data_IF_780885815715
#
_entry.id   IF_780885815715
#
_cell.length_a   1.000
_cell.length_b   1.000
_cell.length_c   1.000
_cell.angle_alpha   90.00
_cell.angle_beta   90.00
_cell.angle_gamma   90.00
#
_symmetry.space_group_name_H-M   'P 1'
#
loop_
_entity.id
_entity.type
_entity.pdbx_description
1 polymer ?
#
# COMPACT_ATOMS: atom_id res chain seq x y z
N UNK A 1 -26.99 -22.52 -26.90
CA UNK A 1 -26.64 -21.64 -26.16
C UNK A 1 -24.91 -20.93 -26.10
N UNK A 2 -24.52 -19.95 -26.71
CA UNK A 2 -23.14 -19.64 -26.93
C UNK A 2 -22.42 -18.88 -25.87
N UNK A 3 -21.56 -19.65 -24.70
CA UNK A 3 -21.20 -18.95 -23.74
C UNK A 3 -20.15 -18.01 -24.32
N UNK A 4 -20.13 -16.54 -24.44
CA UNK A 4 -19.41 -15.55 -25.04
C UNK A 4 -18.40 -15.33 -23.41
N UNK A 5 -17.41 -16.39 -23.75
CA UNK A 5 -16.44 -16.22 -22.85
C UNK A 5 -15.72 -14.71 -23.12
N UNK A 6 -15.64 -13.38 -21.91
CA UNK A 6 -14.98 -12.39 -22.35
C UNK A 6 -13.73 -12.59 -22.31
N UNK A 7 -13.44 -11.83 -23.20
CA UNK A 7 -11.76 -11.81 -23.37
C UNK A 7 -10.73 -11.09 -22.09
N UNK A 8 -9.68 -11.25 -21.48
CA UNK A 8 -9.31 -10.70 -20.48
C UNK A 8 -8.72 -8.96 -21.02
N UNK A 9 -8.75 -8.05 -19.81
CA UNK A 9 -8.48 -6.81 -20.08
C UNK A 9 -6.89 -6.75 -20.08
N UNK A 10 -6.39 -5.91 -21.50
CA UNK A 10 -5.34 -5.91 -21.77
C UNK A 10 -4.09 -5.73 -20.77
N UNK A 11 -3.25 -6.07 -20.86
CA UNK A 11 -2.14 -5.79 -19.61
C UNK A 11 -1.87 -4.43 -19.19
N UNK A 12 -1.41 -3.85 -18.04
CA UNK A 12 -1.94 -2.62 -17.56
C UNK A 12 0.10 -1.84 -18.17
N UNK A 13 0.61 -0.82 -18.84
CA UNK A 13 1.81 -0.75 -18.48
C UNK A 13 1.72 0.27 -17.82
N UNK A 14 2.93 0.18 -16.95
CA UNK A 14 3.03 1.07 -15.70
C UNK A 14 4.92 1.48 -16.04
N UNK A 15 5.06 2.93 -15.82
CA UNK A 15 5.96 3.23 -15.70
C UNK A 15 6.15 4.07 -14.72
N UNK A 16 7.91 3.57 -14.18
CA UNK A 16 8.36 4.40 -12.77
C UNK A 16 8.93 5.54 -12.95
N UNK A 17 8.15 6.67 -12.88
CA UNK A 17 8.84 8.16 -13.25
C UNK A 17 9.88 8.46 -12.23
N UNK A 18 9.50 8.35 -10.79
CA UNK A 18 10.77 8.42 -10.10
C UNK A 18 11.01 7.65 -9.23
N UNK A 19 12.53 6.95 -8.32
CA UNK A 19 12.66 6.14 -7.32
C UNK A 19 13.67 6.93 -6.55
N UNK A 20 13.03 7.06 -5.08
CA UNK A 20 14.13 7.76 -4.35
C UNK A 20 13.35 7.21 -3.29
N UNK A 21 14.96 6.98 -1.98
CA UNK A 21 14.95 6.70 -0.61
C UNK A 21 14.00 7.85 0.21
N UNK A 22 12.70 6.86 0.67
CA UNK A 22 11.77 7.89 1.80
C UNK A 22 12.78 7.57 3.23
N UNK A 23 12.93 8.72 3.95
CA UNK A 23 13.02 8.69 5.11
C UNK A 23 12.11 8.11 6.38
N UNK A 24 12.80 7.59 7.88
CA UNK A 24 11.67 7.10 8.10
C UNK A 24 10.25 7.76 8.47
N UNK A 25 10.72 8.95 8.63
CA UNK A 25 9.40 10.01 9.31
C UNK A 25 8.50 9.96 7.83
N UNK A 26 8.91 10.29 6.67
CA UNK A 26 8.13 10.52 5.65
C UNK A 26 7.26 8.91 5.06
N UNK A 27 8.18 7.81 5.23
CA UNK A 27 7.28 6.40 5.59
C UNK A 27 6.66 6.00 6.60
N UNK A 28 6.74 6.50 7.56
CA UNK A 28 4.99 6.51 8.75
C UNK A 28 4.56 7.66 8.14
N UNK A 29 4.70 8.64 7.46
CA UNK A 29 3.27 9.41 7.29
C UNK A 29 2.18 9.02 6.07
N UNK A 30 3.12 8.85 5.17
CA UNK A 30 3.30 7.80 3.95
C UNK A 30 2.13 6.41 4.44
N UNK A 31 2.18 5.85 5.04
CA UNK A 31 1.85 4.80 5.75
C UNK A 31 0.67 5.32 6.58
N UNK A 32 0.44 6.00 7.43
CA UNK A 32 -0.57 6.53 8.10
C UNK A 32 -1.72 6.76 7.21
N UNK A 33 -1.53 7.22 6.72
CA UNK A 33 -2.29 8.53 4.85
C UNK A 33 -3.01 7.14 4.03
N UNK A 34 -2.27 6.20 3.97
CA UNK A 34 -2.54 5.24 3.52
C UNK A 34 -3.56 4.51 4.06
N UNK A 35 -3.55 4.22 5.47
CA UNK A 35 -4.23 3.21 6.69
C UNK A 35 -5.47 3.85 7.13
N UNK A 36 -5.48 5.44 7.08
CA UNK A 36 -6.59 6.43 7.11
C UNK A 36 -8.06 6.89 6.17
N UNK A 37 -7.49 6.77 5.06
CA UNK A 37 -7.73 7.06 3.88
C UNK A 37 -8.04 6.53 2.72
N UNK A 38 -7.66 4.99 2.93
CA UNK A 38 -7.50 4.36 1.72
C UNK A 38 -8.83 3.38 2.07
N UNK A 39 -9.97 3.73 0.94
CA UNK A 39 -11.41 3.14 0.91
C UNK A 39 -10.30 1.38 0.18
N UNK A 40 -9.62 1.57 -0.49
CA UNK A 40 -8.52 0.35 -0.74
C UNK A 40 -8.38 -0.88 -0.30
N UNK A 41 -8.30 -0.23 0.98
CA UNK A 41 -7.50 -0.94 2.32
C UNK A 41 -8.87 -1.68 2.94
N UNK A 42 -10.04 -0.95 3.18
CA UNK A 42 -11.18 -1.54 3.60
C UNK A 42 -11.83 -2.71 2.39
N UNK A 43 -11.53 -2.29 0.99
CA UNK A 43 -11.87 -3.52 0.09
C UNK A 43 -10.52 -4.78 -0.08
N UNK A 44 -9.42 -4.82 0.71
CA UNK A 44 -8.23 -5.35 0.68
C UNK A 44 -8.78 -6.44 1.40
N UNK A 45 -7.97 -7.52 1.17
CA UNK A 45 -7.74 -9.12 2.07
C UNK A 45 -7.22 -8.34 3.54
N UNK A 46 -7.83 -8.88 4.42
CA UNK A 46 -7.56 -8.24 5.53
C UNK A 46 -6.32 -8.44 6.16
N UNK A 47 -5.31 -9.53 5.66
CA UNK A 47 -4.55 -9.90 5.84
C UNK A 47 -3.51 -9.11 5.60
N UNK A 48 -3.54 -8.02 4.25
CA UNK A 48 -2.19 -7.13 3.67
C UNK A 48 -2.56 -5.93 4.59
N UNK A 49 -4.07 -5.55 5.29
CA UNK A 49 -4.05 -4.27 5.89
C UNK A 49 -3.67 -4.82 7.05
N UNK A 50 -3.49 -5.92 7.56
CA UNK A 50 -2.73 -6.26 9.13
C UNK A 50 -1.26 -6.67 9.00
N UNK A 51 -1.00 -6.69 7.71
CA UNK A 51 0.86 -6.23 7.25
C UNK A 51 1.35 -5.13 7.13
N UNK A 52 0.55 -4.73 6.87
CA UNK A 52 0.91 -2.68 6.43
C UNK A 52 1.04 -2.43 7.82
N UNK A 53 -0.47 -2.66 8.72
CA UNK A 53 -0.49 -2.00 10.00
C UNK A 53 0.91 -2.67 10.94
N UNK A 54 1.38 -3.76 10.86
CA UNK A 54 2.57 -4.30 11.79
C UNK A 54 3.59 -3.55 11.28
N UNK A 55 3.90 -3.14 9.74
CA UNK A 55 5.18 -2.08 9.55
C UNK A 55 5.07 -0.68 9.66
N UNK A 56 3.89 -0.23 9.84
CA UNK A 56 3.74 1.12 10.65
C UNK A 56 4.00 1.39 12.10
N UNK A 57 3.39 0.34 12.34
CA UNK A 57 4.05 0.39 14.03
C UNK A 57 5.39 -0.01 14.59
N UNK A 58 5.86 -0.72 13.81
CA UNK A 58 7.32 -0.78 14.08
C UNK A 58 7.79 0.36 13.85
N UNK A 59 7.73 1.16 12.46
CA UNK A 59 8.58 2.02 12.18
C UNK A 59 8.26 2.99 12.94
N UNK A 60 6.69 3.23 13.07
CA UNK A 60 6.86 4.45 14.26
C UNK A 60 7.20 4.69 15.74
N UNK A 61 7.40 3.46 16.57
CA UNK A 61 8.45 3.09 17.22
C UNK A 61 9.70 3.30 17.45
N UNK A 62 9.95 2.64 16.18
CA UNK A 62 11.81 3.07 16.01
C UNK A 62 12.38 4.85 15.86
N UNK A 63 11.01 5.42 15.15
CA UNK A 63 11.06 6.90 14.77
C UNK A 63 10.97 7.86 16.25
N UNK A 64 10.41 7.27 17.05
CA UNK A 64 10.37 7.73 18.47
C UNK A 64 11.67 7.58 19.36
N UNK A 65 12.41 6.29 19.52
CA UNK A 65 13.44 5.84 19.84
C UNK A 65 14.34 7.09 19.89
N UNK A 66 14.81 7.04 18.45
CA UNK A 66 15.73 8.01 17.72
C UNK A 66 15.54 9.60 17.80
N UNK A 67 14.30 10.00 18.76
CA UNK A 67 14.32 11.59 18.71
C UNK A 67 14.30 11.67 20.25
#
# INVERSE_FOLDING_TARGET
>A
MSSTARAPPPPLRLEILESRPLSNAETVSTLHNFLSNGTAIHSAPTSIAHQVTQVYEKLRLETKRHQ
#
